data_IF_106347849074
#
_entry.id   IF_106347849074
#
_cell.length_a   1.000
_cell.length_b   1.000
_cell.length_c   1.000
_cell.angle_alpha   90.00
_cell.angle_beta   90.00
_cell.angle_gamma   90.00
#
_symmetry.space_group_name_H-M   'P 1'
#
loop_
_entity.id
_entity.type
_entity.pdbx_description
1 polymer ?
#
# COMPACT_ATOMS: atom_id res chain seq x y z
N UNK A 1 -4.27 11.62 -17.12
CA UNK A 1 -2.93 11.82 -16.51
C UNK A 1 -3.47 10.24 -15.59
N UNK A 2 -1.97 10.15 -15.22
CA UNK A 2 -2.00 9.00 -14.30
C UNK A 2 -2.03 9.52 -13.16
N UNK A 3 -2.11 8.22 -12.22
CA UNK A 3 -1.76 7.84 -11.07
C UNK A 3 -0.24 7.46 -10.50
N UNK A 4 0.06 7.51 -9.74
CA UNK A 4 1.30 7.59 -8.87
C UNK A 4 1.46 6.99 -7.39
N UNK A 5 1.96 6.12 -7.00
CA UNK A 5 1.70 5.50 -5.57
C UNK A 5 2.97 4.96 -5.61
N UNK A 6 4.30 5.12 -4.29
CA UNK A 6 5.19 4.18 -3.92
C UNK A 6 4.83 3.33 -3.15
N UNK A 7 5.00 2.16 -2.62
CA UNK A 7 4.76 1.53 -1.97
C UNK A 7 6.00 1.04 -1.40
N UNK A 8 6.71 0.86 -0.12
CA UNK A 8 7.57 0.13 0.87
C UNK A 8 7.66 -0.17 1.62
N UNK A 9 7.87 -1.81 1.70
CA UNK A 9 7.66 -2.81 2.90
C UNK A 9 8.18 -2.65 3.94
N UNK A 10 7.13 -2.47 5.07
CA UNK A 10 7.54 -1.76 6.38
C UNK A 10 7.79 -3.04 7.07
N UNK A 11 7.17 -4.42 6.86
CA UNK A 11 6.76 -5.48 7.80
C UNK A 11 6.20 -6.51 6.96
N UNK A 12 6.59 -7.72 6.69
CA UNK A 12 5.95 -8.97 6.61
C UNK A 12 6.01 -10.30 7.82
N UNK A 13 4.92 -10.97 7.94
CA UNK A 13 4.97 -11.93 8.48
C UNK A 13 3.74 -13.24 7.87
N UNK A 14 3.65 -14.45 8.64
CA UNK A 14 2.38 -15.13 7.88
C UNK A 14 1.20 -14.39 7.80
N UNK A 15 0.51 -13.48 8.26
CA UNK A 15 -0.45 -13.46 8.72
C UNK A 15 -0.78 -11.97 8.35
N UNK A 16 0.09 -10.94 7.46
CA UNK A 16 -0.12 -9.62 8.01
C UNK A 16 1.38 -9.11 7.11
N UNK A 17 1.41 -8.23 6.13
CA UNK A 17 1.69 -7.13 5.39
C UNK A 17 1.74 -5.45 5.51
N UNK A 18 2.86 -4.91 5.58
CA UNK A 18 2.24 -3.43 6.04
C UNK A 18 3.71 -2.84 5.03
N UNK A 19 2.75 -1.84 4.47
CA UNK A 19 3.79 -0.95 3.78
C UNK A 19 3.24 -0.13 4.17
N UNK A 20 4.25 1.79 3.89
CA UNK A 20 4.24 2.44 3.60
C UNK A 20 3.88 3.01 2.46
N UNK A 21 3.31 3.75 2.20
CA UNK A 21 2.57 4.19 0.47
C UNK A 21 2.38 5.77 0.79
N UNK A 22 2.66 6.20 -0.37
CA UNK A 22 2.28 8.19 -0.64
C UNK A 22 2.92 8.20 -2.12
N UNK A 23 2.50 9.40 -2.62
CA UNK A 23 3.25 10.25 -3.29
C UNK A 23 4.87 10.07 -3.65
N UNK A 24 5.34 10.26 -2.38
CA UNK A 24 7.23 9.75 -2.58
C UNK A 24 7.27 9.46 -1.37
N UNK A 25 8.90 9.06 -0.63
CA UNK A 25 9.16 8.48 0.32
C UNK A 25 9.11 9.82 1.35
N UNK A 26 8.91 11.20 1.53
CA UNK A 26 8.80 12.62 2.37
C UNK A 26 7.08 12.26 2.90
N UNK A 27 6.41 11.43 2.21
CA UNK A 27 4.70 11.87 2.68
C UNK A 27 4.42 10.83 2.21
N UNK A 28 4.07 9.65 3.56
CA UNK A 28 3.47 8.28 3.55
C UNK A 28 2.45 7.98 4.95
N UNK A 29 1.88 7.49 4.67
CA UNK A 29 0.83 6.53 5.41
C UNK A 29 1.48 4.96 5.65
N UNK A 30 0.66 4.14 6.73
CA UNK A 30 0.67 3.20 6.25
C UNK A 30 -0.39 2.16 6.47
N UNK A 31 -0.47 0.98 5.36
CA UNK A 31 -1.38 0.18 5.33
C UNK A 31 -1.03 -1.09 5.65
N UNK A 32 -1.53 -1.74 6.15
CA UNK A 32 -2.05 -3.58 6.48
C UNK A 32 -2.68 -3.98 6.02
N UNK A 33 -2.78 -5.39 5.33
CA UNK A 33 -3.07 -6.47 4.63
C UNK A 33 -3.46 -7.29 5.70
N UNK A 34 -4.39 -8.24 5.75
CA UNK A 34 -4.70 -9.15 6.77
C UNK A 34 -3.95 -10.17 5.43
N UNK A 35 -3.09 -10.93 5.53
CA UNK A 35 -3.66 -12.16 4.49
C UNK A 35 -4.60 -13.01 4.63
N UNK A 36 -4.92 -13.68 5.54
CA UNK A 36 -6.11 -14.43 5.86
C UNK A 36 -7.21 -13.93 5.78
N UNK A 37 -7.97 -12.82 5.95
CA UNK A 37 -9.21 -12.20 5.66
C UNK A 37 -8.88 -11.51 4.81
N UNK A 38 -7.80 -11.07 4.52
CA UNK A 38 -8.02 -10.39 2.88
C UNK A 38 -8.39 -8.73 3.15
N UNK A 39 -8.41 -8.01 4.48
CA UNK A 39 -8.55 -7.52 5.13
C UNK A 39 -7.89 -6.28 5.49
N UNK A 40 -7.90 -4.78 4.61
CA UNK A 40 -7.24 -3.78 4.63
C UNK A 40 -7.64 -2.75 5.90
N UNK A 41 -6.42 -2.45 6.37
CA UNK A 41 -6.63 -1.14 7.81
C UNK A 41 -5.51 -0.41 7.15
N UNK A 42 -5.92 0.96 7.79
CA UNK A 42 -5.01 2.09 7.72
C UNK A 42 -4.55 2.11 9.02
N UNK A 43 -3.33 2.25 9.38
CA UNK A 43 -2.29 2.17 10.17
C UNK A 43 -2.37 3.87 10.59
N UNK A 44 -2.04 4.17 9.46
CA UNK A 44 -1.24 5.72 9.63
C UNK A 44 -1.42 6.75 8.44
N UNK A 45 -2.42 7.65 8.32
CA UNK A 45 -2.57 8.51 7.17
C UNK A 45 -1.64 9.14 6.97
N UNK A 46 -1.62 9.54 5.14
CA UNK A 46 -0.86 10.41 4.73
C UNK A 46 -1.61 11.77 5.63
N UNK A 47 -0.50 12.30 6.06
CA UNK A 47 -0.72 13.72 7.13
C UNK A 47 -0.25 14.78 6.19
N UNK A 48 -0.45 15.09 4.90
CA UNK A 48 -0.53 16.17 4.41
C UNK A 48 -1.53 16.63 3.76
N UNK A 49 -1.81 17.87 3.73
CA UNK A 49 -2.97 18.78 3.39
C UNK A 49 -3.33 18.93 1.87
N UNK A 50 -2.17 18.48 1.05
CA UNK A 50 -2.25 19.22 -0.71
C UNK A 50 -2.33 17.50 -0.78
N UNK A 51 -2.53 16.51 -0.75
CA UNK A 51 -2.46 14.97 -0.78
C UNK A 51 -4.18 14.01 -0.19
N UNK A 52 -4.86 13.71 -0.94
CA UNK A 52 -6.18 12.88 -0.47
C UNK A 52 -5.48 11.56 -0.20
N UNK A 53 -5.67 11.60 1.39
CA UNK A 53 -5.32 9.96 1.95
C UNK A 53 -5.85 9.01 1.63
N UNK A 54 -7.38 9.18 0.93
CA UNK A 54 -8.77 7.77 0.43
C UNK A 54 -7.38 7.82 -0.79
N UNK A 55 -7.71 8.88 -1.80
CA UNK A 55 -6.54 8.45 -2.80
C UNK A 55 -5.68 7.37 -2.77
N UNK A 56 -4.81 8.02 -2.43
CA UNK A 56 -3.29 6.96 -2.06
C UNK A 56 -3.42 5.49 -1.75
N UNK A 57 -4.44 5.54 -0.44
CA UNK A 57 -5.06 4.21 0.37
C UNK A 57 -5.38 3.06 -0.54
N UNK A 58 -6.81 3.67 -1.66
CA UNK A 58 -7.41 3.14 -2.29
C UNK A 58 -6.14 2.54 -3.41
N UNK A 59 -6.14 3.10 -3.96
CA UNK A 59 -4.74 2.83 -5.02
C UNK A 59 -3.39 1.41 -4.14
N UNK A 60 -3.14 2.22 -3.39
CA UNK A 60 -1.72 0.98 -2.51
C UNK A 60 -2.59 -0.35 -2.26
N UNK A 61 -3.92 -0.34 -1.90
CA UNK A 61 -4.66 -1.38 -1.43
C UNK A 61 -4.87 -2.66 -2.62
N UNK A 62 -5.10 -1.57 -3.82
CA UNK A 62 -5.32 -2.35 -5.18
C UNK A 62 -3.83 -2.83 -5.87
N UNK A 63 -2.96 -1.96 -5.50
CA UNK A 63 -1.25 -2.78 -5.87
C UNK A 63 -1.03 -4.23 -5.09
N UNK A 64 -1.60 -3.90 -3.67
CA UNK A 64 -1.32 -5.04 -2.94
C UNK A 64 -2.13 -6.31 -2.77
N UNK A 65 -3.64 -6.24 -3.29
CA UNK A 65 -4.14 -7.08 -3.83
C UNK A 65 -3.97 -8.04 -5.09
N UNK A 66 -3.43 -7.46 -5.94
CA UNK A 66 -2.97 -7.51 -7.12
C UNK A 66 -1.94 -8.52 -6.96
N UNK A 67 -0.54 -8.28 -6.07
CA UNK A 67 0.20 -9.34 -5.41
C UNK A 67 -0.33 -10.40 -4.47
N UNK A 68 -1.37 -10.39 -4.14
CA UNK A 68 -2.13 -11.79 -3.61
C UNK A 68 -2.75 -12.92 -4.86
N UNK A 69 -2.91 -11.69 -5.41
CA UNK A 69 -4.44 -12.69 -6.39
C UNK A 69 -3.41 -13.20 -7.50
N UNK A 70 -2.31 -12.09 -7.98
CA UNK A 70 -2.16 -12.00 -9.65
C UNK A 70 -0.39 -12.81 -9.53
N UNK A 71 -0.11 -12.19 -8.27
CA UNK A 71 1.34 -12.44 -8.42
C UNK A 71 1.76 -13.22 -7.70
N UNK A 72 1.35 -14.29 -7.17
CA UNK A 72 1.40 -15.69 -5.92
C UNK A 72 1.69 -16.00 -4.38
N UNK A 73 0.96 -14.46 -4.26
CA UNK A 73 1.07 -13.88 -2.94
C UNK A 73 2.78 -13.54 -2.23
N UNK A 74 3.34 -13.38 -3.29
CA UNK A 74 5.09 -12.54 -3.15
C UNK A 74 4.81 -10.87 -3.04
N UNK A 75 5.02 -10.35 -1.92
CA UNK A 75 5.12 -8.99 -1.74
C UNK A 75 6.66 -8.60 -1.63
N UNK A 76 7.04 -7.53 -2.67
CA UNK A 76 8.18 -7.48 -2.80
C UNK A 76 8.09 -6.17 -1.85
N UNK A 77 9.84 -5.74 -1.35
CA UNK A 77 10.16 -4.95 -0.56
C UNK A 77 9.75 -3.54 -0.90
N UNK A 78 9.91 -3.22 -2.41
CA UNK A 78 9.40 -1.95 -3.30
C UNK A 78 8.72 -2.33 -4.55
N UNK A 79 7.59 -1.38 -4.75
CA UNK A 79 6.70 -1.71 -5.91
C UNK A 79 5.75 -0.38 -6.14
N UNK A 80 5.37 -0.13 -7.09
CA UNK A 80 5.08 1.04 -7.82
C UNK A 80 3.12 0.72 -7.93
N UNK A 81 1.89 1.62 -7.74
CA UNK A 81 0.81 1.81 -8.68
C UNK A 81 0.89 2.51 -9.50
N UNK A 82 0.49 2.77 -10.79
CA UNK A 82 0.63 3.09 -11.93
C UNK A 82 -0.09 3.12 -12.67
N UNK A 83 -0.50 4.06 -13.26
CA UNK A 83 -2.21 4.28 -14.37
C UNK A 83 -1.77 5.71 -15.53
#
# INVERSE_FOLDING_TARGET
MGAFVLLLKDYEDESVVIYRFGPKEEIMGKIELNKETRMFSELEPINNPNHSNQFYFDRAAQRMARCLVKEGGVFPEKMTFES
#
